data_IF_019291078614
#
_entry.id   IF_019291078614
#
_cell.length_a   1.000
_cell.length_b   1.000
_cell.length_c   1.000
_cell.angle_alpha   90.00
_cell.angle_beta   90.00
_cell.angle_gamma   90.00
#
_symmetry.space_group_name_H-M   'P 1'
#
loop_
_entity.id
_entity.type
_entity.pdbx_description
1 polymer ?
#
# COMPACT_ATOMS: atom_id res chain seq x y z
N UNK A 1 52.94 22.14 -17.92
CA UNK A 1 53.04 20.67 -17.40
C UNK A 1 51.80 19.75 -17.17
N UNK A 2 51.69 19.19 -18.21
CA UNK A 2 50.70 18.25 -18.21
C UNK A 2 50.50 17.00 -17.66
N UNK A 3 49.45 17.03 -16.60
CA UNK A 3 49.59 14.98 -15.89
C UNK A 3 48.70 14.07 -16.49
N UNK A 4 48.37 13.98 -17.43
CA UNK A 4 46.97 12.89 -17.53
C UNK A 4 47.09 11.55 -16.81
N UNK A 5 45.60 11.95 -16.74
CA UNK A 5 44.99 10.59 -15.94
C UNK A 5 44.47 9.29 -16.73
N UNK A 6 45.22 8.51 -16.52
CA UNK A 6 45.13 7.03 -17.82
C UNK A 6 43.64 6.70 -17.01
N UNK A 7 42.74 6.12 -18.03
CA UNK A 7 41.78 5.49 -17.44
C UNK A 7 42.29 4.19 -18.22
N UNK A 8 42.25 3.34 -17.66
CA UNK A 8 42.53 1.73 -17.83
C UNK A 8 41.46 1.10 -18.78
N UNK A 9 42.11 0.73 -19.50
CA UNK A 9 41.26 -0.29 -20.64
C UNK A 9 40.76 -1.31 -19.87
N UNK A 10 39.78 -1.95 -19.37
CA UNK A 10 38.57 -2.59 -18.86
C UNK A 10 38.85 -3.93 -20.27
N UNK A 11 39.38 -4.99 -20.12
CA UNK A 11 39.57 -5.96 -21.09
C UNK A 11 38.30 -6.27 -21.48
N UNK A 12 37.40 -6.84 -22.60
CA UNK A 12 36.56 -7.18 -23.20
C UNK A 12 36.67 -8.61 -22.92
N UNK A 13 35.39 -9.18 -22.46
CA UNK A 13 35.12 -10.20 -22.17
C UNK A 13 33.86 -10.81 -21.30
N UNK A 14 32.59 -9.68 -21.79
CA UNK A 14 31.82 -10.32 -21.57
C UNK A 14 30.60 -10.83 -22.89
N UNK A 15 31.10 -11.60 -22.78
CA UNK A 15 29.90 -12.69 -24.16
C UNK A 15 28.46 -12.16 -23.85
N UNK A 16 27.81 -11.28 -24.29
CA UNK A 16 26.48 -11.24 -24.18
C UNK A 16 25.81 -12.01 -25.24
N UNK A 17 24.85 -12.84 -24.38
CA UNK A 17 24.31 -13.78 -24.96
C UNK A 17 22.94 -13.29 -26.20
N UNK A 18 24.03 -12.98 -27.80
CA UNK A 18 23.34 -12.42 -28.37
C UNK A 18 22.17 -14.39 -28.74
N UNK A 19 20.83 -13.80 -28.31
CA UNK A 19 19.70 -15.01 -28.94
C UNK A 19 19.37 -14.46 -30.57
N UNK A 20 19.56 -15.64 -31.46
CA UNK A 20 19.86 -16.16 -32.60
C UNK A 20 17.96 -15.49 -32.98
N UNK A 21 17.87 -14.42 -33.87
CA UNK A 21 17.04 -13.68 -34.43
C UNK A 21 16.40 -15.28 -34.91
N UNK A 22 15.64 -15.87 -34.85
CA UNK A 22 14.53 -16.67 -36.02
C UNK A 22 14.05 -18.40 -35.38
N UNK A 23 14.79 -18.90 -34.04
CA UNK A 23 13.93 -20.33 -33.63
C UNK A 23 13.53 -19.96 -31.99
N UNK A 24 12.02 -19.60 -32.18
CA UNK A 24 11.45 -19.95 -30.83
C UNK A 24 11.50 -20.91 -30.74
N UNK A 25 11.45 -21.85 -29.60
CA UNK A 25 11.98 -22.76 -28.50
C UNK A 25 10.12 -23.89 -29.10
N UNK A 26 9.87 -24.27 -29.75
CA UNK A 26 8.46 -25.28 -29.98
C UNK A 26 8.58 -26.12 -28.58
N UNK A 27 6.94 -26.55 -28.44
CA UNK A 27 6.34 -27.85 -27.61
C UNK A 27 7.49 -28.90 -27.96
N UNK A 28 7.55 -28.92 -29.61
CA UNK A 28 8.35 -30.11 -29.42
C UNK A 28 9.41 -29.89 -29.53
N UNK A 29 10.50 -29.01 -28.93
CA UNK A 29 11.49 -29.22 -28.55
C UNK A 29 11.75 -29.64 -27.30
N UNK A 30 11.00 -28.97 -26.51
CA UNK A 30 10.56 -29.25 -24.99
C UNK A 30 9.78 -31.08 -25.08
N UNK A 31 9.33 -31.29 -25.60
CA UNK A 31 8.70 -32.98 -25.93
C UNK A 31 10.05 -33.42 -25.71
N UNK A 32 11.11 -33.59 -26.79
CA UNK A 32 12.44 -33.97 -27.12
C UNK A 32 13.08 -34.45 -25.85
N UNK A 33 13.63 -32.78 -25.54
CA UNK A 33 14.35 -32.61 -24.64
C UNK A 33 14.11 -33.13 -23.28
N UNK A 34 12.60 -33.34 -23.02
CA UNK A 34 12.07 -33.86 -21.42
C UNK A 34 12.09 -35.39 -22.29
N UNK A 35 11.96 -36.17 -23.15
CA UNK A 35 12.10 -37.65 -23.57
C UNK A 35 10.81 -37.95 -23.56
N UNK A 36 9.44 -36.83 -23.80
CA UNK A 36 8.08 -37.58 -24.02
C UNK A 36 7.46 -37.05 -24.93
N UNK A 37 6.11 -37.94 -25.24
CA UNK A 37 5.34 -36.94 -26.54
C UNK A 37 5.02 -35.79 -26.16
N UNK A 38 5.05 -34.95 -27.53
CA UNK A 38 4.29 -33.87 -27.14
C UNK A 38 2.41 -33.94 -26.47
N UNK A 39 2.26 -34.90 -26.63
CA UNK A 39 1.14 -34.82 -26.14
C UNK A 39 0.84 -34.53 -24.28
N UNK A 40 2.24 -35.03 -23.95
CA UNK A 40 2.31 -35.17 -22.59
C UNK A 40 3.06 -34.05 -22.19
N UNK A 41 3.89 -33.39 -23.38
CA UNK A 41 4.31 -32.26 -22.84
C UNK A 41 3.08 -30.98 -22.51
N UNK A 42 2.04 -31.09 -23.68
CA UNK A 42 1.09 -30.24 -23.42
C UNK A 42 0.46 -30.64 -22.27
N UNK A 43 -0.27 -31.86 -21.77
CA UNK A 43 -0.45 -31.62 -20.79
C UNK A 43 -0.02 -31.05 -19.61
N UNK A 44 0.97 -30.94 -19.46
CA UNK A 44 1.79 -30.65 -17.86
C UNK A 44 1.88 -29.14 -18.23
N UNK A 45 1.86 -28.85 -19.32
CA UNK A 45 2.03 -27.07 -19.78
C UNK A 45 0.44 -26.41 -19.56
N UNK A 46 -0.53 -27.46 -19.56
CA UNK A 46 -2.02 -26.85 -18.86
C UNK A 46 -2.47 -27.85 -18.04
N UNK A 47 -1.04 -27.84 -17.12
CA UNK A 47 -1.32 -28.59 -15.55
C UNK A 47 -2.72 -29.59 -15.46
N UNK A 48 -2.82 -30.61 -16.16
CA UNK A 48 -3.22 -31.58 -16.16
C UNK A 48 -2.98 -32.58 -14.94
N UNK A 49 -3.77 -32.81 -14.01
CA UNK A 49 -2.81 -33.91 -13.03
C UNK A 49 -3.21 -35.11 -13.07
N UNK A 50 -3.42 -36.04 -14.37
CA UNK A 50 -2.90 -36.80 -14.91
C UNK A 50 -1.51 -37.16 -15.42
N UNK A 51 -0.33 -36.21 -15.05
CA UNK A 51 0.96 -36.67 -15.33
C UNK A 51 1.61 -37.15 -13.99
N UNK A 52 2.45 -37.99 -14.42
CA UNK A 52 3.11 -38.61 -12.70
C UNK A 52 4.13 -37.50 -12.44
N UNK A 53 4.61 -37.35 -11.32
CA UNK A 53 4.91 -35.88 -10.43
C UNK A 53 6.84 -36.03 -10.99
N UNK A 54 7.20 -37.25 -11.42
CA UNK A 54 8.80 -37.30 -12.38
C UNK A 54 8.57 -37.35 -13.51
N UNK A 55 7.50 -36.91 -14.48
CA UNK A 55 7.05 -36.72 -15.80
C UNK A 55 7.24 -34.85 -15.88
N UNK A 56 6.35 -34.89 -14.63
CA UNK A 56 6.53 -33.37 -15.17
C UNK A 56 6.85 -32.54 -14.53
N UNK A 57 8.19 -32.71 -13.46
CA UNK A 57 9.80 -32.33 -13.34
C UNK A 57 10.68 -32.42 -14.18
N UNK A 58 10.53 -33.21 -14.60
CA UNK A 58 11.10 -33.33 -16.35
C UNK A 58 10.95 -32.80 -17.62
N UNK A 59 9.71 -32.12 -17.69
CA UNK A 59 9.15 -31.56 -18.60
C UNK A 59 9.37 -30.03 -18.07
N UNK A 60 9.32 -29.72 -16.97
CA UNK A 60 9.18 -28.63 -16.61
C UNK A 60 10.85 -27.87 -16.45
N UNK A 61 11.78 -28.88 -16.08
CA UNK A 61 13.02 -28.68 -16.32
C UNK A 61 13.31 -28.78 -17.76
N UNK A 62 13.14 -29.03 -18.64
CA UNK A 62 13.48 -28.80 -20.18
C UNK A 62 12.42 -27.88 -20.45
N UNK A 63 11.50 -27.19 -20.28
CA UNK A 63 10.99 -25.64 -20.27
C UNK A 63 12.01 -24.99 -19.71
N UNK A 64 12.55 -24.49 -18.59
CA UNK A 64 13.70 -24.06 -18.00
C UNK A 64 15.01 -23.99 -18.74
N UNK A 65 15.51 -25.25 -19.25
CA UNK A 65 16.30 -25.35 -19.82
C UNK A 65 16.14 -25.02 -21.09
N UNK A 66 15.39 -24.71 -22.27
CA UNK A 66 14.51 -24.53 -23.20
C UNK A 66 14.36 -22.72 -23.48
N UNK A 67 14.27 -22.61 -22.38
CA UNK A 67 14.12 -21.08 -22.01
C UNK A 67 12.05 -20.87 -22.72
N UNK A 68 11.67 -22.23 -22.86
CA UNK A 68 10.22 -22.33 -23.40
C UNK A 68 9.33 -21.56 -22.57
N UNK A 69 8.57 -20.77 -23.22
CA UNK A 69 7.22 -20.00 -22.26
C UNK A 69 6.12 -21.30 -22.86
N UNK A 70 5.29 -21.88 -22.60
CA UNK A 70 4.03 -22.43 -23.57
C UNK A 70 2.96 -20.91 -24.04
N UNK A 71 2.72 -21.41 -25.27
CA UNK A 71 2.06 -20.41 -25.88
C UNK A 71 0.40 -20.33 -24.85
N UNK A 72 0.26 -21.07 -24.08
CA UNK A 72 -1.03 -21.55 -23.08
C UNK A 72 -1.13 -20.33 -22.14
N UNK A 73 -0.74 -19.43 -21.77
CA UNK A 73 -0.95 -17.85 -21.82
C UNK A 73 -1.65 -17.62 -22.81
N UNK A 74 -2.74 -17.15 -22.56
CA UNK A 74 -3.75 -16.14 -24.10
C UNK A 74 -2.98 -15.57 -23.79
N UNK A 75 -2.67 -15.07 -25.37
CA UNK A 75 -1.66 -14.03 -25.50
C UNK A 75 -2.39 -12.92 -25.12
N UNK A 76 -1.45 -12.00 -24.54
CA UNK A 76 -1.78 -11.43 -23.14
C UNK A 76 -2.55 -9.92 -24.20
N UNK A 77 -4.14 -10.62 -24.23
CA UNK A 77 -4.77 -9.49 -25.21
C UNK A 77 -4.83 -8.26 -25.05
N UNK A 78 -3.95 -7.78 -24.27
CA UNK A 78 -3.50 -6.29 -23.65
C UNK A 78 -2.60 -6.44 -22.31
N UNK A 79 -1.86 -5.05 -22.07
CA UNK A 79 -1.35 -4.80 -20.85
C UNK A 79 -2.09 -3.80 -20.16
N UNK A 80 -1.82 -3.91 -18.68
CA UNK A 80 -2.56 -2.79 -17.96
C UNK A 80 -1.13 -2.00 -16.94
N UNK A 81 -0.97 -0.66 -16.98
CA UNK A 81 -0.17 -0.01 -16.36
C UNK A 81 -0.58 -0.08 -14.56
N UNK A 82 0.08 -0.36 -13.85
CA UNK A 82 0.01 -0.11 -12.48
C UNK A 82 1.09 0.86 -11.97
N UNK A 83 0.80 1.79 -11.49
CA UNK A 83 1.25 3.18 -11.18
C UNK A 83 1.23 3.40 -9.40
N UNK A 84 2.27 3.04 -8.90
CA UNK A 84 2.70 2.97 -6.94
C UNK A 84 3.56 4.14 -6.89
N UNK A 85 2.97 4.73 -5.76
CA UNK A 85 4.15 5.81 -4.88
C UNK A 85 5.49 5.25 -4.95
N UNK A 86 5.40 3.93 -4.42
CA UNK A 86 6.52 3.23 -4.09
C UNK A 86 6.58 1.52 -3.77
N UNK A 87 7.65 1.44 -3.17
CA UNK A 87 7.95 -0.53 -2.97
C UNK A 87 8.00 -0.63 -1.61
N UNK A 88 8.34 0.46 -0.59
CA UNK A 88 8.79 0.37 0.30
C UNK A 88 7.73 0.70 1.15
N UNK A 89 6.35 0.66 0.94
CA UNK A 89 5.70 0.51 2.02
C UNK A 89 4.90 -1.08 1.64
N UNK A 90 5.11 -2.21 2.70
CA UNK A 90 4.34 -3.39 1.95
C UNK A 90 2.72 -3.29 1.46
N UNK A 91 2.13 -2.49 1.87
CA UNK A 91 0.85 -2.49 1.14
C UNK A 91 0.33 -2.16 -0.20
N UNK A 92 1.42 -1.57 -0.98
CA UNK A 92 1.63 -1.14 -2.31
C UNK A 92 2.05 -2.57 -2.50
N UNK A 93 3.00 -3.07 -2.23
CA UNK A 93 3.46 -4.21 -2.84
C UNK A 93 2.49 -5.42 -2.96
N UNK A 94 1.69 -5.44 -1.85
CA UNK A 94 0.64 -6.79 -1.84
C UNK A 94 -0.76 -6.45 -2.54
N UNK A 95 -0.99 -5.06 -2.71
CA UNK A 95 -1.90 -4.38 -3.62
C UNK A 95 -1.99 -4.75 -5.23
N UNK A 96 0.01 -4.62 -5.65
CA UNK A 96 -0.11 -4.97 -6.79
C UNK A 96 0.07 -6.37 -7.20
N UNK A 97 0.70 -7.07 -6.11
CA UNK A 97 0.63 -8.61 -6.56
C UNK A 97 -0.53 -8.68 -6.38
N UNK A 98 -1.92 -8.26 -5.86
CA UNK A 98 -3.39 -9.21 -6.21
C UNK A 98 -3.50 -8.59 -7.32
N UNK A 99 -3.43 -7.46 -7.74
CA UNK A 99 -3.72 -6.84 -8.87
C UNK A 99 -3.87 -7.67 -10.05
N UNK A 100 -2.07 -7.96 -10.22
CA UNK A 100 -1.35 -8.88 -10.88
C UNK A 100 -1.61 -10.55 -11.60
N UNK A 101 -2.36 -10.84 -10.27
CA UNK A 101 -2.98 -11.90 -10.02
C UNK A 101 -4.34 -12.01 -10.55
N UNK A 102 -5.12 -10.67 -10.56
CA UNK A 102 -6.74 -10.85 -10.94
C UNK A 102 -6.27 -10.07 -12.98
N UNK A 103 -5.39 -9.85 -12.85
CA UNK A 103 -5.20 -9.26 -14.07
C UNK A 103 -4.81 -10.25 -15.30
N UNK A 104 -3.79 -11.62 -14.63
CA UNK A 104 -3.29 -12.41 -15.61
C UNK A 104 -4.36 -13.81 -15.48
N UNK A 105 -5.20 -13.85 -14.52
CA UNK A 105 -6.70 -14.94 -14.73
C UNK A 105 -7.58 -14.09 -15.59
N UNK A 106 -7.55 -12.89 -16.34
CA UNK A 106 -8.33 -12.06 -17.36
C UNK A 106 -7.49 -12.05 -18.43
N UNK A 107 -6.16 -12.66 -18.60
CA UNK A 107 -5.31 -12.76 -19.71
C UNK A 107 -4.79 -11.35 -19.96
N UNK A 108 -4.16 -10.36 -18.85
CA UNK A 108 -3.96 -9.05 -18.95
C UNK A 108 -2.11 -9.07 -18.59
N UNK A 109 -1.50 -8.52 -19.31
CA UNK A 109 -0.15 -8.77 -18.63
C UNK A 109 0.21 -7.40 -17.35
N UNK A 110 0.83 -7.09 -16.69
CA UNK A 110 1.42 -5.58 -15.86
C UNK A 110 2.39 -5.33 -15.95
N UNK A 111 2.66 -3.91 -16.04
CA UNK A 111 3.23 -2.94 -15.91
C UNK A 111 3.30 -2.46 -14.77
N UNK A 112 4.30 -2.36 -13.74
CA UNK A 112 4.55 -1.49 -12.83
C UNK A 112 5.60 -0.48 -12.53
N UNK A 113 4.88 0.48 -12.15
CA UNK A 113 5.14 1.94 -12.18
C UNK A 113 5.91 2.72 -11.29
N UNK A 114 7.02 2.90 -10.58
CA UNK A 114 7.01 3.48 -9.13
C UNK A 114 7.68 4.54 -9.58
N UNK A 115 6.39 5.31 -9.32
CA UNK A 115 6.33 6.96 -9.28
C UNK A 115 7.34 7.46 -8.29
N UNK A 116 7.54 6.75 -6.73
CA UNK A 116 8.21 7.61 -5.95
C UNK A 116 7.32 9.09 -5.30
N UNK A 117 6.11 8.81 -5.51
CA UNK A 117 5.49 10.03 -5.08
C UNK A 117 5.74 11.60 -5.74
N UNK A 118 6.26 11.68 -6.69
CA UNK A 118 6.44 12.22 -8.05
C UNK A 118 5.45 12.50 -9.20
N UNK A 119 4.50 13.89 -9.16
CA UNK A 119 3.94 13.87 -10.23
C UNK A 119 4.32 13.54 -11.41
N UNK A 120 6.12 14.20 -11.83
CA UNK A 120 6.68 14.22 -13.03
C UNK A 120 7.19 12.59 -13.54
N UNK A 121 7.52 12.05 -12.38
CA UNK A 121 7.96 10.67 -12.80
C UNK A 121 6.05 10.12 -13.31
N UNK A 122 5.28 10.03 -12.67
CA UNK A 122 4.00 9.30 -13.18
C UNK A 122 3.34 10.11 -14.59
N UNK A 123 3.45 11.61 -14.76
CA UNK A 123 3.01 11.66 -16.34
C UNK A 123 4.66 11.31 -17.03
N UNK A 124 5.64 11.18 -16.82
CA UNK A 124 6.63 9.95 -17.76
C UNK A 124 6.09 8.61 -17.91
N UNK A 125 5.87 8.17 -16.69
CA UNK A 125 5.21 6.64 -17.00
C UNK A 125 3.74 6.57 -17.61
N UNK A 126 3.17 7.46 -17.83
CA UNK A 126 1.91 7.66 -18.35
C UNK A 126 2.21 8.02 -19.90
N UNK A 127 3.11 8.63 -19.64
CA UNK A 127 4.00 9.04 -21.78
C UNK A 127 4.16 7.32 -22.34
N UNK A 128 5.23 6.77 -21.59
CA UNK A 128 5.47 5.40 -21.67
C UNK A 128 4.91 5.00 -22.38
N UNK A 129 3.85 4.65 -21.25
CA UNK A 129 2.67 3.60 -21.33
C UNK A 129 2.18 3.67 -22.93
N UNK A 130 1.72 4.75 -22.89
CA UNK A 130 0.81 5.39 -24.42
C UNK A 130 1.49 4.89 -25.38
N UNK A 131 3.12 5.07 -25.43
CA UNK A 131 3.70 4.74 -26.30
C UNK A 131 3.62 3.76 -26.31
N UNK A 132 4.17 2.49 -25.90
CA UNK A 132 3.66 1.07 -26.12
C UNK A 132 1.88 0.54 -26.19
N UNK A 133 0.95 1.54 -26.30
CA UNK A 133 -0.35 1.58 -26.37
C UNK A 133 -0.93 0.65 -25.30
N UNK A 134 -0.72 0.81 -24.00
CA UNK A 134 -0.76 0.63 -23.20
C UNK A 134 -1.86 1.83 -22.52
N UNK A 135 -3.04 0.93 -22.46
CA UNK A 135 -4.31 2.40 -22.56
C UNK A 135 -4.76 2.13 -21.19
N UNK A 136 -5.03 0.97 -20.77
CA UNK A 136 -5.64 0.29 -18.91
C UNK A 136 -4.07 1.03 -17.99
N UNK A 137 -4.92 2.27 -17.34
CA UNK A 137 -4.13 2.22 -16.04
C UNK A 137 -4.68 2.61 -14.83
N UNK A 138 -3.78 1.62 -13.87
CA UNK A 138 -4.56 1.65 -12.16
C UNK A 138 -3.18 2.83 -11.26
N UNK A 139 -3.96 3.96 -10.89
CA UNK A 139 -3.09 4.66 -10.28
C UNK A 139 -3.59 4.51 -8.49
N UNK A 140 -2.67 4.19 -8.10
CA UNK A 140 -2.53 3.66 -6.41
C UNK A 140 -2.28 4.95 -5.72
N UNK A 141 -3.18 5.26 -5.14
CA UNK A 141 -2.72 6.42 -3.97
C UNK A 141 -1.60 7.70 -4.70
N UNK A 142 -2.17 7.65 -5.82
CA UNK A 142 -1.29 8.88 -7.28
C UNK A 142 -1.30 10.25 -6.80
N UNK A 143 -1.41 11.26 -7.46
CA UNK A 143 -1.61 12.49 -7.52
C UNK A 143 -3.36 13.00 -7.48
N UNK A 144 -3.57 12.21 -7.73
CA UNK A 144 -5.59 12.49 -7.10
C UNK A 144 -5.42 12.34 -6.06
N UNK A 145 -4.68 11.76 -4.79
CA UNK A 145 -5.02 11.95 -3.24
C UNK A 145 -4.64 13.16 -3.49
N UNK A 146 -3.34 13.99 -3.89
CA UNK A 146 -3.75 15.40 -3.43
C UNK A 146 -4.55 16.28 -3.50
N UNK A 147 -5.41 16.60 -2.50
CA UNK A 147 -6.65 17.73 -2.96
C UNK A 147 -6.06 19.32 -3.36
N UNK A 148 -4.64 19.33 -3.59
CA UNK A 148 -4.26 20.41 -4.20
C UNK A 148 -4.28 20.37 -5.53
N UNK A 149 -4.17 19.30 -6.35
CA UNK A 149 -3.13 19.13 -7.82
C UNK A 149 -4.42 19.24 -8.59
N UNK A 150 -3.76 19.65 -9.13
CA UNK A 150 -4.98 19.80 -10.76
C UNK A 150 -5.33 18.43 -11.35
N UNK A 151 -6.41 17.99 -11.41
CA UNK A 151 -6.43 17.12 -12.02
C UNK A 151 -7.08 16.38 -13.35
N UNK A 152 -6.92 17.93 -14.27
CA UNK A 152 -7.05 17.83 -15.80
C UNK A 152 -6.11 16.90 -16.79
N UNK A 153 -5.13 16.71 -16.02
CA UNK A 153 -4.14 15.74 -17.18
C UNK A 153 -4.84 14.54 -16.84
N UNK A 154 -5.52 13.66 -16.40
CA UNK A 154 -6.10 12.76 -15.81
C UNK A 154 -7.31 13.11 -16.90
N UNK A 155 -8.08 14.21 -16.91
CA UNK A 155 -9.53 14.05 -17.98
C UNK A 155 -8.61 13.90 -19.19
N UNK A 156 -7.80 14.68 -19.77
CA UNK A 156 -7.18 14.54 -20.72
C UNK A 156 -7.12 13.29 -21.38
N UNK A 157 -6.32 12.42 -20.24
CA UNK A 157 -6.07 10.85 -20.89
C UNK A 157 -7.60 10.12 -21.48
N UNK A 158 -8.44 10.38 -20.09
CA UNK A 158 -9.85 9.76 -20.51
C UNK A 158 -10.53 10.28 -21.60
N UNK A 159 -10.92 11.34 -22.17
CA UNK A 159 -10.92 12.38 -23.08
C UNK A 159 -10.15 11.93 -24.62
N UNK A 160 -9.46 11.06 -24.31
CA UNK A 160 -8.54 10.49 -25.52
C UNK A 160 -8.41 9.17 -25.57
N UNK A 161 -9.32 8.41 -24.82
CA UNK A 161 -9.57 6.69 -24.70
C UNK A 161 -9.34 6.16 -23.61
N UNK A 162 -8.18 6.57 -23.08
CA UNK A 162 -6.99 5.96 -22.36
C UNK A 162 -8.15 5.67 -21.08
N UNK A 163 -8.52 3.97 -20.05
CA UNK A 163 -9.31 3.92 -19.54
C UNK A 163 -8.69 3.81 -18.00
N UNK A 164 -8.59 4.18 -17.04
CA UNK A 164 -8.45 4.61 -15.58
C UNK A 164 -9.11 4.55 -14.66
N UNK A 165 -8.37 3.67 -13.86
CA UNK A 165 -8.68 3.13 -12.01
C UNK A 165 -7.96 4.23 -11.34
N UNK A 166 -8.75 4.45 -10.21
CA UNK A 166 -8.16 5.16 -9.32
C UNK A 166 -8.50 4.02 -7.82
N UNK A 167 -7.11 3.99 -7.18
CA UNK A 167 -7.09 3.00 -5.87
C UNK A 167 -6.78 3.57 -4.74
N UNK A 168 -7.32 3.47 -3.59
CA UNK A 168 -7.35 4.52 -2.65
C UNK A 168 -6.95 6.10 -2.77
N UNK A 169 -8.15 6.37 -4.01
CA UNK A 169 -7.83 8.00 -3.80
C UNK A 169 -9.32 8.13 -5.17
N UNK A 170 -9.93 9.17 -5.15
CA UNK A 170 -11.19 9.55 -6.51
C UNK A 170 -10.71 11.17 -6.26
N UNK A 171 -11.51 11.03 -7.36
CA UNK A 171 -11.97 12.95 -7.40
C UNK A 171 -12.96 13.14 -8.20
N UNK A 172 -14.41 13.75 -7.78
CA UNK A 172 -15.11 13.67 -8.25
C UNK A 172 -15.65 14.58 -9.61
N UNK A 173 -14.40 15.41 -9.76
CA UNK A 173 -14.26 16.06 -11.09
C UNK A 173 -13.91 14.67 -12.25
N UNK A 174 -13.24 13.59 -12.28
CA UNK A 174 -13.11 13.21 -13.20
C UNK A 174 -13.97 12.50 -13.46
N UNK A 175 -14.36 11.90 -14.71
CA UNK A 175 -15.12 10.85 -15.20
C UNK A 175 -14.62 9.18 -15.42
N UNK A 176 -14.02 8.95 -13.68
CA UNK A 176 -13.30 7.26 -13.85
C UNK A 176 -13.62 7.12 -12.77
N UNK A 177 -13.73 5.40 -13.00
CA UNK A 177 -13.91 4.69 -11.63
C UNK A 177 -13.15 4.34 -10.57
N UNK A 178 -13.52 4.97 -9.05
CA UNK A 178 -12.74 4.47 -8.06
C UNK A 178 -12.95 3.81 -7.10
N UNK A 179 -11.86 2.86 -6.31
CA UNK A 179 -11.83 1.59 -5.72
C UNK A 179 -10.87 2.08 -4.70
N UNK A 180 -11.62 1.67 -3.32
CA UNK A 180 -10.97 1.87 -2.11
C UNK A 180 -11.40 1.76 -0.95
N UNK A 181 -10.72 1.79 0.19
CA UNK A 181 -11.22 1.52 1.69
C UNK A 181 -11.94 3.10 1.92
N UNK A 182 -12.79 2.69 2.66
CA UNK A 182 -13.58 3.92 3.42
C UNK A 182 -12.82 4.59 4.93
N UNK A 183 -11.89 5.55 4.32
CA UNK A 183 -10.94 6.29 5.20
C UNK A 183 -11.54 6.85 6.35
N UNK A 184 -12.57 7.49 5.89
CA UNK A 184 -13.40 8.00 7.27
C UNK A 184 -13.83 7.00 8.20
N UNK A 185 -14.92 5.58 7.72
CA UNK A 185 -14.97 4.79 8.26
C UNK A 185 -13.37 4.32 9.55
N UNK A 186 -12.34 4.18 9.02
CA UNK A 186 -11.36 3.92 9.25
C UNK A 186 -10.83 4.49 10.20
N UNK A 187 -10.69 5.93 10.44
CA UNK A 187 -10.32 6.92 11.78
C UNK A 187 -11.17 7.15 12.46
N UNK A 188 -12.64 6.59 11.92
CA UNK A 188 -13.86 6.37 13.37
C UNK A 188 -13.73 5.12 13.84
N UNK A 189 -13.70 3.87 13.33
CA UNK A 189 -13.32 2.70 14.02
C UNK A 189 -12.21 2.47 14.98
N UNK A 190 -11.13 3.42 14.43
CA UNK A 190 -9.77 3.53 15.41
C UNK A 190 -10.40 4.08 16.81
N UNK A 191 -11.15 5.13 16.58
CA UNK A 191 -11.11 5.98 17.54
C UNK A 191 -11.60 5.64 18.23
N UNK A 192 -13.45 5.19 18.12
CA UNK A 192 -14.07 4.19 18.55
C UNK A 192 -13.58 2.98 19.37
N UNK A 193 -12.70 1.87 19.28
CA UNK A 193 -11.83 1.20 19.98
C UNK A 193 -11.11 1.54 20.77
N UNK A 194 -10.40 2.77 20.52
CA UNK A 194 -10.06 3.38 22.03
C UNK A 194 -11.01 4.19 23.06
N UNK A 195 -11.78 4.96 22.60
CA UNK A 195 -13.13 5.31 23.43
C UNK A 195 -13.38 4.37 24.31
N UNK A 196 -13.64 3.13 23.85
CA UNK A 196 -14.42 1.74 24.38
C UNK A 196 -13.45 1.52 25.43
N UNK A 197 -11.83 1.21 25.30
CA UNK A 197 -10.94 1.06 26.31
C UNK A 197 -11.10 2.24 27.74
N UNK A 198 -11.58 3.28 27.28
CA UNK A 198 -11.49 4.20 28.19
C UNK A 198 -10.97 5.50 27.81
N UNK A 199 -10.23 5.67 27.03
CA UNK A 199 -9.09 6.63 26.03
C UNK A 199 -10.08 7.98 26.17
N UNK A 200 -9.80 9.23 26.55
CA UNK A 200 -10.00 10.57 26.33
C UNK A 200 -8.87 11.05 25.63
N UNK A 201 -7.78 11.14 25.91
CA UNK A 201 -6.80 11.62 25.44
C UNK A 201 -6.31 10.88 23.96
N UNK A 202 -6.71 11.18 23.01
CA UNK A 202 -6.56 10.45 21.65
C UNK A 202 -5.85 11.50 20.53
N UNK A 203 -4.37 10.92 20.56
CA UNK A 203 -3.64 11.50 19.17
C UNK A 203 -3.87 10.71 17.87
N UNK A 204 -3.67 11.55 17.11
CA UNK A 204 -3.51 11.39 15.47
C UNK A 204 -2.03 11.63 15.28
N UNK A 205 -0.85 10.48 14.95
CA UNK A 205 0.26 10.65 13.85
C UNK A 205 -0.03 10.42 12.32
N UNK A 206 -0.51 11.93 11.79
CA UNK A 206 -1.16 11.64 10.62
C UNK A 206 0.16 11.44 9.50
N UNK A 207 0.00 11.41 8.26
CA UNK A 207 0.61 11.59 7.47
C UNK A 207 0.21 13.05 6.87
N UNK A 208 0.84 13.33 5.14
CA UNK A 208 0.36 14.37 4.63
C UNK A 208 -0.64 15.21 4.95
N UNK A 209 -0.89 16.13 5.19
CA UNK A 209 -2.48 17.15 5.49
C UNK A 209 -3.18 17.19 4.23
N UNK A 210 -2.68 17.29 3.48
CA UNK A 210 -3.28 17.43 2.55
C UNK A 210 -3.99 16.11 1.47
N UNK A 211 -2.91 15.00 2.03
CA UNK A 211 -3.69 13.53 0.94
C UNK A 211 -4.74 13.86 1.61
N UNK A 212 -5.74 12.97 0.51
CA UNK A 212 -7.33 13.06 0.88
C UNK A 212 -7.11 11.73 1.87
N UNK A 213 -6.95 10.63 2.39
CA UNK A 213 -6.77 9.23 3.26
C UNK A 213 -6.46 9.84 4.62
N UNK A 214 -5.69 11.14 4.28
CA UNK A 214 -5.04 11.66 5.78
C UNK A 214 -6.58 12.42 5.86
N UNK A 215 -7.30 13.33 5.35
CA UNK A 215 -8.00 13.88 5.79
C UNK A 215 -9.10 13.41 6.07
N UNK A 216 -9.43 12.36 5.51
CA UNK A 216 -10.62 11.48 6.03
C UNK A 216 -10.77 10.77 7.35
N UNK A 217 -9.37 10.40 7.24
CA UNK A 217 -9.26 9.48 8.92
C UNK A 217 -9.38 10.51 9.77
N UNK A 218 -8.86 11.97 9.62
CA UNK A 218 -8.88 13.04 10.39
C UNK A 218 -10.17 13.29 10.78
N UNK A 219 -11.66 13.09 9.95
CA UNK A 219 -12.57 13.67 10.02
C UNK A 219 -13.40 12.54 10.39
N UNK A 220 -13.28 11.39 10.37
CA UNK A 220 -13.93 9.91 10.63
C UNK A 220 -13.60 10.12 12.86
N UNK A 221 -11.96 10.55 12.62
CA UNK A 221 -11.69 10.46 14.27
C UNK A 221 -12.60 11.72 14.91
N UNK A 222 -12.51 12.80 14.55
CA UNK A 222 -13.12 13.44 15.32
C UNK A 222 -14.88 13.33 14.73
N UNK A 223 -14.93 12.84 13.74
CA UNK A 223 -16.72 12.74 14.39
C UNK A 223 -17.01 11.74 15.63
N UNK A 224 -16.11 10.45 15.77
CA UNK A 224 -16.19 9.75 16.74
C UNK A 224 -15.64 10.33 18.56
N UNK A 225 -14.73 11.47 18.47
CA UNK A 225 -14.59 12.23 19.52
C UNK A 225 -15.67 12.84 19.68
N UNK A 226 -15.93 14.24 18.62
CA UNK A 226 -17.35 14.30 19.19
C UNK A 226 -18.77 13.72 20.01
N UNK A 227 -18.97 12.63 18.94
CA UNK A 227 -20.31 11.76 19.29
C UNK A 227 -20.04 11.28 20.63
N UNK A 228 -18.50 11.07 21.00
CA UNK A 228 -18.23 10.68 22.37
C UNK A 228 -18.09 11.89 23.37
N UNK A 229 -18.96 13.03 23.25
CA UNK A 229 -18.49 14.67 23.93
C UNK A 229 -17.49 15.02 24.06
N UNK A 230 -16.42 14.39 23.62
CA UNK A 230 -15.42 15.37 23.43
C UNK A 230 -14.69 16.13 22.10
N UNK A 231 -14.33 17.24 23.15
CA UNK A 231 -14.04 18.23 21.46
C UNK A 231 -12.44 17.79 21.21
N UNK A 232 -12.60 17.44 19.31
CA UNK A 232 -11.41 17.17 18.75
C UNK A 232 -9.94 18.32 19.56
N UNK A 233 -8.96 17.40 20.25
CA UNK A 233 -8.25 17.86 20.56
C UNK A 233 -7.24 18.31 19.59
N UNK A 234 -6.24 19.50 19.69
CA UNK A 234 -4.98 19.03 18.91
C UNK A 234 -3.87 18.38 19.20
N UNK A 235 -3.84 16.78 19.75
CA UNK A 235 -3.25 16.09 19.12
C UNK A 235 -3.17 15.66 17.74
N UNK A 236 -2.66 16.82 17.57
CA UNK A 236 -1.88 16.01 15.73
C UNK A 236 -0.72 16.58 15.27
N UNK A 237 0.33 15.76 14.81
CA UNK A 237 1.23 16.08 14.11
C UNK A 237 1.81 15.03 12.95
N UNK A 238 2.42 15.59 12.35
CA UNK A 238 2.12 15.29 10.71
C UNK A 238 3.64 14.67 10.37
N UNK A 239 3.57 13.88 9.44
CA UNK A 239 5.26 13.58 9.20
C UNK A 239 4.88 12.38 7.45
N UNK A 240 5.93 12.38 6.94
CA UNK A 240 6.19 12.05 6.01
C UNK A 240 4.88 10.04 6.32
N UNK A 241 4.77 9.18 5.13
CA UNK A 241 4.08 7.97 5.97
C UNK A 241 5.36 6.48 6.09
N UNK A 242 6.42 6.99 6.42
CA UNK A 242 7.45 6.30 6.78
C UNK A 242 7.38 5.78 8.76
N UNK A 243 8.22 5.00 8.92
CA UNK A 243 8.75 4.27 10.22
C UNK A 243 9.34 6.03 10.85
N UNK A 244 10.59 6.48 10.02
CA UNK A 244 11.15 7.34 10.60
C UNK A 244 10.15 9.08 10.83
N UNK A 245 9.08 9.27 9.48
CA UNK A 245 8.28 9.82 10.20
C UNK A 245 7.00 10.18 11.02
N UNK A 246 6.62 8.53 11.29
CA UNK A 246 5.83 7.81 12.48
C UNK A 246 6.75 8.32 13.43
N UNK A 247 7.74 8.31 13.95
CA UNK A 247 8.81 8.46 14.97
C UNK A 247 8.94 9.85 15.35
N UNK A 248 9.11 10.25 14.19
CA UNK A 248 9.46 12.41 14.34
C UNK A 248 8.35 12.77 14.81
N UNK A 249 6.93 12.30 14.26
CA UNK A 249 5.42 12.73 14.42
C UNK A 249 4.99 12.19 15.67
N UNK A 250 5.38 11.58 16.46
CA UNK A 250 5.46 11.10 17.84
C UNK A 250 5.70 11.72 18.72
N UNK A 251 7.21 12.26 18.60
CA UNK A 251 8.10 12.97 19.31
C UNK A 251 7.51 14.18 19.77
N UNK A 252 7.09 14.83 18.44
CA UNK A 252 6.71 16.42 18.48
C UNK A 252 5.70 16.45 19.09
N UNK A 253 4.54 15.33 18.96
CA UNK A 253 3.73 15.22 20.07
C UNK A 253 3.25 15.11 20.94
N UNK A 254 3.93 14.54 21.36
CA UNK A 254 4.92 14.15 23.53
C UNK A 254 5.16 15.46 24.02
N UNK A 255 6.11 16.30 23.22
CA UNK A 255 7.01 16.98 23.31
C UNK A 255 6.03 18.52 23.35
N UNK A 256 5.10 18.51 22.37
CA UNK A 256 4.14 19.46 22.92
C UNK A 256 3.20 19.66 24.26
N UNK A 257 2.61 18.13 23.78
CA UNK A 257 1.73 17.95 24.99
C UNK A 257 2.37 17.74 26.61
N UNK A 258 3.60 17.45 26.50
CA UNK A 258 4.48 17.05 27.61
C UNK A 258 3.55 17.02 29.24
N UNK A 259 3.19 18.49 29.33
CA UNK A 259 1.92 18.21 30.25
C UNK A 259 0.64 17.64 30.55
N UNK A 260 0.29 16.95 29.86
CA UNK A 260 -0.94 15.95 29.41
C UNK A 260 -0.92 15.14 28.24
N UNK A 261 0.01 13.84 27.58
CA UNK A 261 -0.04 13.79 26.61
C UNK A 261 -1.05 12.89 26.24
N UNK A 262 -0.85 12.29 24.96
CA UNK A 262 -2.34 11.29 24.74
C UNK A 262 -2.00 9.72 25.70
N UNK A 263 -2.73 8.88 25.67
CA UNK A 263 -2.96 7.68 26.05
C UNK A 263 -2.83 6.70 24.95
N UNK A 264 -3.84 7.32 24.08
CA UNK A 264 -3.97 6.38 22.77
C UNK A 264 -3.72 7.16 21.57
N UNK A 265 -2.93 6.60 20.38
CA UNK A 265 -2.75 7.25 19.47
C UNK A 265 -2.91 6.56 18.28
N UNK A 266 -3.73 7.10 17.65
CA UNK A 266 -3.84 6.20 15.61
C UNK A 266 -3.12 6.65 15.16
N UNK A 267 -2.59 6.47 13.98
CA UNK A 267 -1.24 5.98 12.82
C UNK A 267 -1.81 6.18 11.63
N UNK A 268 -1.79 7.10 10.62
CA UNK A 268 -1.84 7.12 8.95
C UNK A 268 -1.76 5.55 8.15
N UNK A 269 -1.23 5.21 8.97
CA UNK A 269 -0.35 3.38 8.83
C UNK A 269 0.50 2.72 9.62
N UNK A 270 0.93 1.96 9.17
CA UNK A 270 1.13 0.59 9.89
C UNK A 270 2.81 1.39 10.02
N UNK A 271 3.73 1.74 9.21
CA UNK A 271 4.87 1.50 9.30
C UNK A 271 4.96 3.31 10.23
N UNK A 272 4.06 3.87 10.10
CA UNK A 272 3.95 5.10 11.03
C UNK A 272 3.99 4.89 12.43
N UNK A 273 2.87 3.60 12.93
CA UNK A 273 3.19 2.91 14.13
C UNK A 273 3.92 1.98 14.31
N UNK A 274 4.77 1.46 13.80
CA UNK A 274 5.97 1.02 14.21
C UNK A 274 6.71 2.19 14.78
N UNK A 275 7.03 3.27 13.66
CA UNK A 275 7.83 4.39 14.30
C UNK A 275 7.24 5.00 16.04
N UNK A 276 5.80 5.07 15.32
CA UNK A 276 5.39 5.40 16.98
C UNK A 276 6.04 4.30 18.13
N UNK A 277 5.55 3.22 17.94
CA UNK A 277 6.63 2.02 19.16
C UNK A 277 7.88 2.26 19.38
N UNK A 278 8.54 2.92 18.57
CA UNK A 278 10.24 2.72 18.53
C UNK A 278 10.31 4.38 19.23
N UNK A 279 9.47 5.18 19.34
CA UNK A 279 9.77 6.38 19.97
C UNK A 279 9.20 5.98 21.67
N UNK A 280 8.07 5.23 21.72
CA UNK A 280 7.36 4.90 23.00
C UNK A 280 8.44 4.25 23.84
N UNK A 281 9.40 3.21 23.13
CA UNK A 281 10.29 2.45 23.69
C UNK A 281 11.56 3.37 24.06
N UNK A 282 12.01 4.94 23.41
CA UNK A 282 13.05 5.20 23.30
C UNK A 282 12.49 6.47 24.52
N UNK A 283 11.61 6.46 24.90
CA UNK A 283 11.47 7.41 25.87
C UNK A 283 10.85 7.12 27.49
N UNK A 284 10.61 5.21 27.16
CA UNK A 284 10.52 4.54 28.32
C UNK A 284 9.21 4.33 28.39
N UNK A 285 8.50 4.37 27.56
CA UNK A 285 6.82 4.21 27.54
C UNK A 285 6.24 2.81 27.22
N UNK A 286 5.78 2.39 28.52
CA UNK A 286 5.35 0.77 27.59
C UNK A 286 3.97 0.70 27.24
N UNK A 287 4.29 -0.06 26.00
CA UNK A 287 2.93 -0.35 25.20
C UNK A 287 2.47 -1.71 25.38
N UNK A 288 1.39 -1.95 25.64
CA UNK A 288 0.19 -1.23 25.76
C UNK A 288 -0.03 -0.16 27.21
N UNK A 289 0.24 -0.44 28.07
CA UNK A 289 0.31 -0.02 29.66
C UNK A 289 0.01 1.43 30.17
N UNK A 290 0.96 2.54 29.48
CA UNK A 290 0.77 3.73 28.95
C UNK A 290 0.72 4.28 27.87
N UNK A 291 0.62 3.83 26.70
CA UNK A 291 0.31 4.51 25.09
C UNK A 291 -0.34 3.30 24.62
N UNK A 292 -1.57 3.31 24.50
CA UNK A 292 -2.09 2.43 22.87
C UNK A 292 -1.97 2.77 21.74
N UNK A 293 -1.89 1.99 20.73
CA UNK A 293 -1.00 2.56 19.47
C UNK A 293 -2.00 1.74 19.01
N UNK A 294 -2.84 2.31 17.49
CA UNK A 294 -3.59 1.59 16.59
C UNK A 294 -3.16 2.26 14.72
N UNK A 295 -2.66 0.83 14.28
CA UNK A 295 -2.26 1.40 12.62
C UNK A 295 -3.25 1.28 11.85
N UNK A 296 -2.60 1.49 10.40
CA UNK A 296 -3.31 1.14 9.63
C UNK A 296 -3.10 0.63 8.75
N UNK A 297 -3.57 -0.12 7.61
CA UNK A 297 -3.14 -1.30 6.29
C UNK A 297 -3.18 -2.54 6.34
N UNK A 298 -2.83 -2.90 7.82
CA UNK A 298 -3.24 -4.38 8.36
C UNK A 298 -1.90 -5.10 7.41
N UNK A 299 -0.62 -4.65 7.47
CA UNK A 299 0.85 -5.38 7.05
C UNK A 299 0.91 -6.38 7.67
N UNK A 300 2.03 -7.29 7.50
CA UNK A 300 2.51 -8.25 7.93
C UNK A 300 3.62 -7.82 9.17
N UNK A 301 4.40 -6.74 8.82
CA UNK A 301 5.11 -6.65 9.69
C UNK A 301 4.45 -5.55 10.80
N UNK A 302 3.60 -5.50 10.67
CA UNK A 302 2.29 -5.08 12.02
C UNK A 302 2.53 -6.43 13.33
N UNK A 303 2.72 -7.44 12.57
CA UNK A 303 2.37 -8.69 13.65
C UNK A 303 4.01 -9.11 14.00
N UNK A 304 4.75 -8.64 13.74
CA UNK A 304 6.36 -9.03 13.78
C UNK A 304 6.87 -8.02 15.05
N UNK A 305 5.97 -6.80 15.87
CA UNK A 305 6.39 -6.02 16.55
C UNK A 305 5.75 -6.47 18.08
N UNK A 306 6.44 -5.97 19.20
CA UNK A 306 6.21 -6.67 20.20
C UNK A 306 6.11 -5.51 21.16
N UNK A 307 4.42 -5.73 21.31
CA UNK A 307 3.51 -6.19 21.50
C UNK A 307 3.26 -6.14 19.66
N UNK A 308 2.52 -7.71 19.45
CA UNK A 308 1.65 -7.37 17.71
C UNK A 308 0.81 -6.35 17.47
N UNK A 309 0.72 -4.81 16.39
CA UNK A 309 0.34 -4.16 16.57
C UNK A 309 -1.16 -4.17 16.34
N UNK A 310 -2.26 -3.68 17.14
CA UNK A 310 -3.74 -3.41 16.28
C UNK A 310 -3.38 -2.78 15.43
N UNK A 311 -4.25 -3.28 14.15
CA UNK A 311 -4.40 -2.20 13.06
C UNK A 311 -5.66 -2.13 12.58
N UNK A 312 -6.12 -1.31 11.41
CA UNK A 312 -7.31 -1.05 11.03
C UNK A 312 -6.85 -1.77 9.37
N UNK A 313 -7.20 -2.92 8.99
CA UNK A 313 -6.43 -4.10 7.35
C UNK A 313 -7.83 -3.37 6.37
N UNK A 314 -7.13 -3.21 5.84
CA UNK A 314 -7.46 -3.01 4.22
C UNK A 314 -8.40 -4.09 3.55
N UNK A 315 -9.31 -4.49 2.90
CA UNK A 315 -9.43 -5.31 2.33
C UNK A 315 -8.56 -5.88 0.80
N UNK A 316 -7.87 -5.90 0.81
CA UNK A 316 -6.76 -5.78 -0.05
C UNK A 316 -6.87 -6.38 -1.58
N UNK A 317 -7.92 -7.57 -1.59
CA UNK A 317 -7.98 -8.85 -1.79
C UNK A 317 -9.31 -8.16 -2.92
N UNK A 318 -10.27 -7.82 -2.14
CA UNK A 318 -11.39 -7.00 -2.72
C UNK A 318 -11.20 -6.01 -3.49
N UNK A 319 -10.66 -5.26 -2.80
CA UNK A 319 -9.89 -3.52 -3.94
C UNK A 319 -9.11 -4.37 -4.78
N UNK A 320 -8.27 -5.32 -5.27
CA UNK A 320 -7.54 -5.44 -6.18
C UNK A 320 -8.30 -5.97 -7.27
N UNK A 321 -9.48 -6.99 -6.81
CA UNK A 321 -10.38 -7.68 -7.60
C UNK A 321 -11.19 -6.74 -8.62
N UNK A 322 -12.07 -5.86 -7.32
CA UNK A 322 -12.98 -4.96 -8.32
C UNK A 322 -11.95 -3.77 -9.38
N UNK A 323 -10.80 -3.29 -8.89
CA UNK A 323 -10.06 -2.95 -9.75
C UNK A 323 -10.11 -3.54 -11.21
N UNK A 324 -8.98 -4.26 -11.25
CA UNK A 324 -9.14 -5.18 -12.50
C UNK A 324 -10.06 -5.76 -12.89
N UNK A 325 -11.74 -5.83 -12.54
CA UNK A 325 -12.53 -6.19 -13.09
C UNK A 325 -12.81 -4.41 -13.47
N UNK A 326 -12.95 -3.82 -13.37
CA UNK A 326 -12.99 -2.48 -14.32
C UNK A 326 -12.79 -1.90 -15.34
N UNK A 327 -10.98 -2.03 -14.87
CA UNK A 327 -10.14 -2.08 -15.97
C UNK A 327 -10.51 -3.12 -17.51
N UNK A 328 -10.61 -4.48 -17.02
CA UNK A 328 -11.22 -5.76 -17.68
C UNK A 328 -12.68 -5.71 -18.77
N UNK A 329 -13.91 -5.20 -17.99
CA UNK A 329 -14.89 -5.31 -18.16
C UNK A 329 -15.75 -4.06 -19.02
N UNK A 330 -14.79 -3.10 -19.40
CA UNK A 330 -15.02 -2.10 -20.10
C UNK A 330 -14.52 -2.32 -21.34
N UNK A 331 -14.10 -3.54 -21.60
CA UNK A 331 -13.96 -3.93 -22.97
C UNK A 331 -14.93 -4.08 -24.16
N UNK A 332 -16.47 -4.94 -23.29
CA UNK A 332 -16.74 -5.90 -23.36
C UNK A 332 -18.53 -4.94 -23.78
N UNK A 333 -18.10 -3.88 -22.64
CA UNK A 333 -19.35 -2.63 -22.72
C UNK A 333 -18.95 -1.05 -22.11
N UNK A 334 -18.37 -0.35 -23.21
CA UNK A 334 -18.47 0.81 -23.38
C UNK A 334 -19.59 1.81 -22.61
N UNK A 335 -20.87 1.71 -22.27
CA UNK A 335 -21.57 2.03 -21.47
C UNK A 335 -21.59 1.82 -20.18
N UNK A 336 -20.69 1.17 -19.73
CA UNK A 336 -20.81 0.58 -18.00
C UNK A 336 -20.87 1.97 -17.44
N UNK A 337 -21.32 1.87 -15.99
CA UNK A 337 -21.58 3.07 -15.30
C UNK A 337 -20.50 3.66 -14.86
N UNK A 338 -19.80 4.26 -14.99
CA UNK A 338 -18.43 4.76 -13.44
C UNK A 338 -19.17 4.56 -12.17
N UNK A 339 -18.16 3.61 -11.46
CA UNK A 339 -18.63 3.76 -10.26
C UNK A 339 -17.18 4.10 -9.44
N UNK A 340 -18.50 4.21 -7.66
CA UNK A 340 -17.26 4.23 -6.63
C UNK A 340 -17.29 3.08 -6.02
N UNK A 341 -16.40 2.66 -5.80
CA UNK A 341 -16.33 1.37 -5.08
C UNK A 341 -15.64 1.91 -3.31
N UNK A 342 -16.81 1.77 -2.68
CA UNK A 342 -15.84 2.05 -1.19
C UNK A 342 -16.28 0.91 -0.43
N UNK A 343 -15.05 -0.24 0.56
CA UNK A 343 -15.03 -0.60 0.74
C UNK A 343 -14.70 -0.59 2.57
N UNK A 344 -15.80 -1.38 3.50
CA UNK A 344 -15.42 -0.80 4.88
C UNK A 344 -14.15 -2.04 5.08
N UNK A 345 -13.71 -1.25 5.78
CA UNK A 345 -12.00 -1.60 6.60
C UNK A 345 -12.73 -2.33 8.15
N UNK A 346 -11.72 -3.02 8.61
CA UNK A 346 -11.92 -3.86 9.70
C UNK A 346 -10.84 -3.94 10.96
N UNK A 347 -11.28 -3.80 11.98
CA UNK A 347 -10.08 -3.68 13.04
C UNK A 347 -9.88 -4.83 13.30
N UNK A 348 -8.27 -5.41 13.15
CA UNK A 348 -7.64 -6.52 13.42
C UNK A 348 -6.67 -6.40 14.91
N UNK A 349 -6.95 -7.21 15.79
CA UNK A 349 -6.42 -7.16 16.87
C UNK A 349 -5.39 -6.93 17.42
N UNK A 350 -4.24 -6.93 17.85
CA UNK A 350 -3.06 -7.37 18.26
C UNK A 350 -3.10 -7.04 19.50
N UNK A 351 -1.45 -6.87 20.19
CA UNK A 351 -1.70 -6.12 21.81
C UNK A 351 -1.10 -5.22 22.16
N UNK A 352 -1.03 -3.92 21.14
CA UNK A 352 -0.65 -2.69 21.08
C UNK A 352 -1.82 -1.57 22.22
N UNK A 353 -2.78 -2.18 22.55
CA UNK A 353 -3.87 -1.52 22.97
C UNK A 353 -4.47 -1.98 23.94
N UNK A 354 -4.38 -1.28 25.00
CA UNK A 354 -5.48 -1.41 26.49
C UNK A 354 -5.97 -0.39 27.04
N UNK A 355 -6.70 -0.89 28.37
CA UNK A 355 -7.64 0.51 29.16
C UNK A 355 -6.04 2.06 29.42
N UNK A 356 -6.64 2.71 29.13
CA UNK A 356 -5.79 3.93 29.74
C UNK A 356 -4.95 4.06 31.30
N UNK A 357 -3.94 4.33 31.30
CA UNK A 357 -3.35 4.39 32.94
C UNK A 357 -4.15 4.75 33.65
N UNK A 358 -4.32 4.75 34.59
CA UNK A 358 -5.17 5.16 36.15
C UNK A 358 -4.49 6.93 35.97
N UNK A 359 -5.16 7.55 36.22
CA UNK A 359 -4.88 9.08 36.25
C UNK A 359 -3.90 9.09 37.92
N UNK A 360 -2.87 9.57 38.31
CA UNK A 360 -2.12 9.20 40.05
C UNK A 360 -2.71 10.75 40.54
N UNK A 361 -3.90 10.41 40.91
CA UNK A 361 -4.18 11.77 41.86
C UNK A 361 -3.31 12.57 42.06
N UNK A 362 -3.30 14.19 41.58
CA UNK A 362 -2.14 15.23 42.22
C UNK A 362 -1.96 14.93 43.28
N UNK A 363 -1.06 14.51 44.04
CA UNK A 363 -0.33 15.11 45.22
C UNK A 363 -0.62 16.37 46.10
N UNK A 364 -1.38 16.31 46.46
CA UNK A 364 -1.95 17.41 46.92
C UNK A 364 -0.72 17.93 48.04
N UNK A 365 -0.19 19.25 47.51
CA UNK A 365 1.24 19.96 48.02
C UNK A 365 0.80 19.64 49.58
N UNK A 366 1.47 19.82 50.61
CA UNK A 366 1.02 20.05 52.36
C UNK A 366 0.87 21.21 52.31
N UNK A 367 -0.48 21.67 52.95
CA UNK A 367 -0.45 22.88 52.98
C UNK A 367 0.22 23.49 53.79
N UNK A 368 0.77 24.32 53.51
CA UNK A 368 1.55 25.68 54.17
C UNK A 368 0.47 26.04 55.46
N UNK A 369 0.66 25.13 56.38
CA UNK A 369 0.81 25.72 57.99
C UNK A 369 0.90 27.65 58.49
N UNK A 370 -0.12 28.05 58.37
CA UNK A 370 -0.32 29.78 58.63
C UNK A 370 0.49 29.30 59.75
N UNK A 371 1.27 29.69 60.40
CA UNK A 371 2.03 30.50 61.63
C UNK A 371 0.75 31.44 62.28
N UNK A 372 0.40 31.06 63.44
CA UNK A 372 -0.56 32.23 63.94
C UNK A 372 -0.02 33.02 64.56
N UNK A 373 -0.11 34.82 64.61
CA UNK A 373 0.58 36.03 65.34
C UNK A 373 0.12 35.85 66.00
N UNK A 374 1.93 36.06 66.66
CA UNK A 374 1.56 36.78 68.12
C UNK A 374 1.39 38.15 68.36
#
# INVERSE_FOLDING_TARGET
>A
MHEGMMWGRIAAGSSWYTFPDDEMTSLRDVAEHAGVSVATAWRVTHGADSVRPETRERVELAMRELLYVPATRPEATGAIGLLLPEFANPVFAALAQAMETYATRSGLATILCNTAGSALREVGYVHMLLERRVERMAFICAEVTDVRSDHAHYQQLIDRGARLVFVNGASEALEATSVGVDERAAGRIATEHLLELGHTRIGFVAGDAFALPTREKTIGRDDALRAAGIEPNGYVAHGPFTVEGGRTAMSALLDEHAADPPTGVICSNDLMAIGVLQEAVARGLRVPDELSVVGFDGIDAGGWTQPPLTTIEQPIDVIAKTAIAALSSELDDPDLALANYVFRPRLRLGGTTAAPPLRKAARRAPGRARAAPR
#
